data_IF_035532550385
#
_entry.id   IF_035532550385
#
_cell.length_a   1.000
_cell.length_b   1.000
_cell.length_c   1.000
_cell.angle_alpha   90.00
_cell.angle_beta   90.00
_cell.angle_gamma   90.00
#
_symmetry.space_group_name_H-M   'P 1'
#
loop_
_entity.id
_entity.type
_entity.pdbx_description
1 polymer ?
#
# COMPACT_ATOMS: atom_id res chain seq x y z
N UNK A 1 -16.58 -7.37 8.56
CA UNK A 1 -15.97 -8.61 8.52
C UNK A 1 -14.65 -8.30 8.23
N UNK A 2 -13.20 -8.09 8.44
CA UNK A 2 -11.80 -7.52 8.11
C UNK A 2 -11.38 -8.84 7.00
N UNK A 3 -11.41 -8.13 6.05
CA UNK A 3 -10.99 -9.19 4.87
C UNK A 3 -9.62 -9.35 5.29
N UNK A 4 -9.39 -10.60 5.89
CA UNK A 4 -7.74 -10.78 6.11
C UNK A 4 -6.65 -11.06 4.70
N UNK A 5 -6.40 -9.96 3.99
CA UNK A 5 -5.42 -9.61 2.82
C UNK A 5 -4.31 -10.66 3.15
N UNK A 6 -4.26 -11.03 3.98
CA UNK A 6 -2.99 -11.74 3.79
C UNK A 6 -3.28 -13.70 3.74
N UNK A 7 -4.16 -13.45 4.01
CA UNK A 7 -5.03 -15.53 4.32
C UNK A 7 -5.07 -14.89 2.83
N UNK A 8 -6.04 -14.07 1.60
CA UNK A 8 -5.90 -14.32 0.87
C UNK A 8 -4.72 -14.85 -0.31
N UNK A 9 -3.56 -13.72 -0.07
CA UNK A 9 -2.34 -14.14 -0.87
C UNK A 9 -2.01 -15.46 -0.56
N UNK A 10 -2.07 -16.40 0.49
CA UNK A 10 -1.65 -17.70 1.07
C UNK A 10 -2.81 -18.29 0.02
N UNK A 11 -3.20 -18.30 0.63
CA UNK A 11 -4.78 -19.17 -0.84
C UNK A 11 -4.04 -18.86 -2.77
N UNK A 12 -3.74 -17.03 -2.64
CA UNK A 12 -3.45 -17.38 -4.06
C UNK A 12 -1.72 -17.95 -4.29
N UNK A 13 -1.10 -18.22 -3.71
CA UNK A 13 0.41 -18.81 -3.39
C UNK A 13 -0.24 -20.11 -3.86
N UNK A 14 -0.75 -20.88 -2.96
CA UNK A 14 -1.17 -22.42 -2.98
C UNK A 14 -1.32 -22.59 -4.49
N UNK A 15 -2.51 -21.62 -5.16
CA UNK A 15 -3.14 -21.81 -6.84
C UNK A 15 -1.87 -21.90 -7.54
N UNK A 16 -1.63 -20.54 -7.15
CA UNK A 16 -0.04 -20.61 -8.41
C UNK A 16 1.21 -21.94 -8.11
N UNK A 17 1.13 -22.41 -6.84
CA UNK A 17 2.14 -23.79 -6.78
C UNK A 17 1.79 -24.92 -7.56
N UNK A 18 0.48 -24.83 -7.57
CA UNK A 18 -0.04 -25.61 -8.12
C UNK A 18 -0.51 -25.64 -9.98
N UNK A 19 -0.26 -24.85 -10.60
CA UNK A 19 0.03 -24.02 -11.55
C UNK A 19 -1.46 -23.93 -12.13
N UNK A 20 -2.50 -23.41 -11.27
CA UNK A 20 -3.43 -23.03 -12.04
C UNK A 20 -3.37 -21.27 -12.53
N UNK A 21 -4.39 -21.32 -13.39
CA UNK A 21 -4.56 -20.11 -14.44
C UNK A 21 -4.83 -19.26 -13.28
N UNK A 22 -4.93 -17.90 -13.35
CA UNK A 22 -5.15 -16.80 -12.45
C UNK A 22 -6.43 -16.68 -12.95
N UNK A 23 -7.10 -16.93 -13.58
CA UNK A 23 -8.67 -16.64 -13.84
C UNK A 23 -9.42 -17.66 -13.08
N UNK A 24 -8.73 -18.76 -13.14
CA UNK A 24 -9.74 -20.22 -12.17
C UNK A 24 -9.08 -19.78 -11.11
N UNK A 25 -7.57 -19.28 -10.19
CA UNK A 25 -7.61 -18.94 -9.30
C UNK A 25 -8.79 -17.95 -8.65
N UNK A 26 -8.87 -16.70 -8.97
CA UNK A 26 -9.80 -15.84 -8.93
C UNK A 26 -11.38 -16.21 -8.73
N UNK A 27 -11.72 -17.30 -9.66
CA UNK A 27 -12.84 -17.87 -9.51
C UNK A 27 -13.27 -18.30 -7.96
N UNK A 28 -12.59 -19.29 -8.13
CA UNK A 28 -12.28 -20.31 -6.59
C UNK A 28 -12.16 -19.33 -5.84
N UNK A 29 -11.59 -18.30 -5.62
CA UNK A 29 -11.56 -17.69 -4.51
C UNK A 29 -12.70 -16.64 -4.27
N UNK A 30 -13.20 -16.18 -5.82
CA UNK A 30 -14.43 -15.37 -4.90
C UNK A 30 -15.58 -16.65 -4.39
N UNK A 31 -15.68 -17.61 -4.68
CA UNK A 31 -16.48 -18.76 -4.36
C UNK A 31 -16.41 -18.97 -2.99
N UNK A 32 -15.37 -19.26 -2.54
CA UNK A 32 -14.77 -18.95 -0.99
C UNK A 32 -15.36 -17.94 -0.29
N UNK A 33 -15.08 -16.70 -0.95
CA UNK A 33 -15.13 -15.77 -0.37
C UNK A 33 -16.40 -15.07 -0.27
N UNK A 34 -17.31 -14.73 0.46
CA UNK A 34 -18.42 -14.30 0.62
C UNK A 34 -18.65 -12.69 0.37
N UNK A 35 -17.82 -12.36 0.24
CA UNK A 35 -17.62 -11.00 -0.63
C UNK A 35 -16.78 -11.11 -2.01
N UNK A 36 -17.16 -10.53 -2.84
CA UNK A 36 -16.64 -10.64 -4.33
C UNK A 36 -16.05 -9.31 -4.37
N UNK A 37 -14.53 -9.75 -3.49
CA UNK A 37 -13.28 -8.80 -3.13
C UNK A 37 -12.00 -9.12 -4.23
N UNK A 38 -12.11 -10.03 -5.14
CA UNK A 38 -10.84 -10.02 -5.44
C UNK A 38 -10.78 -9.98 -7.03
N UNK A 39 -10.66 -9.32 -7.58
CA UNK A 39 -10.69 -8.54 -9.06
C UNK A 39 -9.80 -9.56 -10.11
N UNK A 40 -10.14 -10.08 -11.42
CA UNK A 40 -8.82 -10.80 -11.83
C UNK A 40 -7.85 -10.20 -12.05
N UNK A 41 -7.51 -8.68 -12.04
CA UNK A 41 -6.36 -7.82 -12.41
C UNK A 41 -5.52 -8.15 -10.47
N UNK A 42 -6.23 -8.35 -10.15
CA UNK A 42 -5.89 -8.09 -8.50
C UNK A 42 -4.64 -9.63 -8.76
N UNK A 43 -5.23 -10.49 -8.45
CA UNK A 43 -4.84 -11.93 -9.31
C UNK A 43 -3.69 -12.00 -10.05
N UNK A 44 -4.08 -11.63 -10.88
CA UNK A 44 -2.72 -11.85 -12.26
C UNK A 44 -1.46 -10.64 -11.54
N UNK A 45 -1.80 -9.82 -10.94
CA UNK A 45 -0.60 -8.89 -10.63
C UNK A 45 0.17 -9.66 -9.37
N UNK A 46 -0.66 -10.14 -8.71
CA UNK A 46 0.04 -11.49 -7.37
C UNK A 46 0.61 -12.74 -8.23
N UNK A 47 0.20 -13.12 -9.34
CA UNK A 47 0.72 -13.86 -9.76
C UNK A 47 2.35 -13.62 -10.60
N UNK A 48 2.36 -12.20 -11.30
CA UNK A 48 2.93 -11.99 -11.77
C UNK A 48 4.45 -11.51 -11.10
N UNK A 49 3.72 -11.08 -9.71
CA UNK A 49 5.08 -11.24 -8.34
C UNK A 49 5.64 -12.32 -7.70
N UNK A 50 4.92 -13.12 -7.98
CA UNK A 50 5.16 -14.49 -7.95
C UNK A 50 6.28 -15.24 -8.61
N UNK A 51 5.80 -15.03 -10.23
CA UNK A 51 7.01 -15.41 -11.18
C UNK A 51 8.24 -13.87 -10.76
N UNK A 52 8.38 -13.52 -10.24
CA UNK A 52 9.37 -12.85 -10.11
C UNK A 52 10.02 -12.89 -8.87
N UNK A 53 9.57 -14.14 -7.80
CA UNK A 53 10.23 -14.14 -6.55
C UNK A 53 9.64 -13.69 -5.27
N UNK A 54 8.58 -12.97 -5.69
CA UNK A 54 8.46 -11.40 -4.48
C UNK A 54 6.81 -12.31 -3.78
N UNK A 55 7.06 -12.79 -2.72
CA UNK A 55 6.18 -13.32 -2.07
C UNK A 55 5.36 -12.64 -0.87
N UNK A 56 6.08 -11.65 -0.75
CA UNK A 56 5.79 -10.83 0.52
C UNK A 56 4.56 -10.19 0.57
N UNK A 57 3.75 -10.84 1.68
CA UNK A 57 2.65 -10.81 2.18
C UNK A 57 2.22 -9.38 2.74
N UNK A 58 3.01 -8.69 2.76
CA UNK A 58 3.38 -7.33 3.57
C UNK A 58 3.71 -6.49 2.36
N UNK A 59 2.39 -5.65 1.95
CA UNK A 59 2.97 -4.24 1.28
C UNK A 59 3.88 -3.67 1.50
N UNK A 60 4.73 -3.29 1.19
CA UNK A 60 6.16 -2.67 1.07
C UNK A 60 5.74 -1.52 1.90
N UNK A 61 6.80 -0.71 2.93
CA UNK A 61 6.10 0.23 3.54
C UNK A 61 6.03 1.35 2.92
N UNK A 62 4.61 1.92 2.54
CA UNK A 62 4.07 3.27 1.45
C UNK A 62 5.81 3.62 1.86
N UNK A 63 6.10 4.20 0.51
CA UNK A 63 7.10 5.32 0.69
C UNK A 63 6.66 6.29 0.63
N UNK A 64 5.92 6.87 1.98
CA UNK A 64 5.47 8.05 2.20
C UNK A 64 6.00 9.13 1.49
N UNK A 65 5.67 10.01 1.27
CA UNK A 65 6.32 11.50 1.12
C UNK A 65 7.23 12.05 2.19
N UNK A 66 8.45 12.06 2.00
CA UNK A 66 9.28 12.51 3.02
C UNK A 66 8.68 13.77 3.84
N UNK A 67 7.90 12.91 4.78
CA UNK A 67 7.94 14.59 5.50
C UNK A 67 8.75 15.11 6.69
N UNK A 68 9.22 16.26 5.85
CA UNK A 68 10.40 17.03 6.55
C UNK A 68 9.94 17.64 7.42
N UNK A 69 9.51 16.38 8.49
CA UNK A 69 9.50 17.55 10.37
C UNK A 69 10.50 18.13 10.50
N UNK A 70 9.90 19.62 10.21
CA UNK A 70 10.40 20.79 10.75
C UNK A 70 9.56 21.68 11.61
N UNK A 71 8.57 21.01 12.18
CA UNK A 71 7.48 21.40 12.95
C UNK A 71 8.35 22.15 14.04
N UNK A 72 9.11 21.87 14.91
CA UNK A 72 9.95 22.66 15.89
C UNK A 72 10.18 24.10 15.17
N UNK A 73 11.17 23.82 14.13
CA UNK A 73 11.14 25.38 12.89
C UNK A 73 10.20 26.52 13.12
N UNK A 74 9.09 25.90 12.31
CA UNK A 74 7.68 26.70 11.88
C UNK A 74 7.29 27.09 13.20
N UNK A 75 7.04 26.37 14.45
CA UNK A 75 7.12 26.80 15.68
C UNK A 75 7.74 28.15 16.60
N UNK A 76 8.94 27.77 15.76
CA UNK A 76 9.69 28.86 16.29
C UNK A 76 9.32 30.07 15.35
N UNK A 77 8.98 29.86 14.44
CA UNK A 77 8.86 31.10 13.55
C UNK A 77 7.47 31.78 14.16
N UNK A 78 6.50 30.87 14.32
CA UNK A 78 5.06 31.39 14.65
C UNK A 78 5.39 32.23 16.23
N UNK A 79 6.24 31.34 16.80
CA UNK A 79 6.50 32.04 18.20
C UNK A 79 7.54 33.85 18.20
N UNK A 80 7.94 33.34 17.19
CA UNK A 80 8.97 34.71 16.92
C UNK A 80 7.91 36.21 16.36
N UNK A 81 7.29 35.67 15.37
CA UNK A 81 6.20 36.16 14.79
C UNK A 81 4.79 35.59 14.35
N UNK A 82 3.87 35.64 14.99
CA UNK A 82 2.42 34.99 14.62
C UNK A 82 1.52 35.78 13.77
N UNK A 83 2.44 36.75 12.46
CA UNK A 83 1.59 36.91 11.32
C UNK A 83 3.20 36.53 10.35
N UNK A 84 3.68 35.71 10.33
CA UNK A 84 4.39 35.04 9.24
C UNK A 84 3.10 34.30 8.25
N UNK A 85 3.90 34.41 7.32
CA UNK A 85 2.97 34.09 5.95
C UNK A 85 3.24 32.61 5.61
N UNK A 86 2.54 31.76 5.32
CA UNK A 86 2.91 30.07 5.27
C UNK A 86 3.96 30.11 4.16
N UNK A 87 3.95 31.05 3.00
CA UNK A 87 5.20 31.35 2.24
C UNK A 87 6.44 31.59 2.05
N UNK A 88 6.08 32.57 3.25
CA UNK A 88 7.55 33.18 4.03
C UNK A 88 8.57 31.80 5.10
N UNK A 89 7.59 30.80 5.08
CA UNK A 89 7.94 29.78 6.43
C UNK A 89 8.81 28.93 5.16
N UNK A 90 7.54 28.43 4.20
CA UNK A 90 8.35 27.36 3.17
C UNK A 90 9.41 27.85 2.39
N UNK A 91 10.05 29.44 2.27
CA UNK A 91 10.68 29.97 1.67
C UNK A 91 12.39 30.38 2.36
N UNK A 92 12.26 30.13 3.96
CA UNK A 92 12.92 30.06 4.92
C UNK A 92 13.10 28.84 5.12
N UNK A 93 12.72 28.10 5.24
CA UNK A 93 12.70 26.37 5.61
C UNK A 93 13.55 25.92 4.47
N UNK A 94 13.53 26.24 2.97
CA UNK A 94 13.28 25.63 1.91
C UNK A 94 12.64 24.52 1.53
N UNK A 95 11.47 24.46 1.59
CA UNK A 95 10.73 23.27 1.71
C UNK A 95 9.61 23.59 0.73
#
# INVERSE_FOLDING_TARGET
>A
MEVNKEKIQYILQFFFDKSENASQAAEIVNGISVADTLTANYVELSFRLFRSGIFGVKDAPHTGWSVVKNVDKITEIIEVDRHVSSRSITQELKI
#
